data_IF_428480473484
#
_entry.id   IF_428480473484
#
_cell.length_a   1.000
_cell.length_b   1.000
_cell.length_c   1.000
_cell.angle_alpha   90.00
_cell.angle_beta   90.00
_cell.angle_gamma   90.00
#
_symmetry.space_group_name_H-M   'P 1'
#
loop_
_entity.id
_entity.type
_entity.pdbx_description
1 polymer ?
#
# COMPACT_ATOMS: atom_id res chain seq x y z
N UNK A 1 9.12 -7.55 -17.59
CA UNK A 1 9.05 -5.84 -17.18
C UNK A 1 7.67 -5.21 -16.53
N UNK A 2 6.98 -5.63 -16.90
CA UNK A 2 6.01 -4.43 -16.58
C UNK A 2 5.24 -4.74 -15.06
N UNK A 3 5.72 -6.19 -14.80
CA UNK A 3 5.18 -7.30 -13.26
C UNK A 3 6.08 -6.52 -11.98
N UNK A 4 7.51 -6.49 -12.54
CA UNK A 4 8.77 -5.96 -11.57
C UNK A 4 8.62 -4.52 -11.15
N UNK A 5 8.35 -3.65 -12.17
CA UNK A 5 7.62 -2.00 -11.79
C UNK A 5 6.91 -2.28 -11.07
N UNK A 6 5.60 -3.01 -11.12
CA UNK A 6 3.76 -2.85 -10.03
C UNK A 6 4.65 -3.39 -8.91
N UNK A 7 5.62 -4.49 -8.46
CA UNK A 7 5.87 -5.29 -7.61
C UNK A 7 6.79 -4.20 -7.00
N UNK A 8 7.94 -3.54 -7.41
CA UNK A 8 8.36 -2.58 -6.95
C UNK A 8 7.87 -0.93 -6.65
N UNK A 9 6.84 -1.03 -7.04
CA UNK A 9 5.69 0.37 -6.63
C UNK A 9 5.47 -0.29 -5.67
N UNK A 10 4.68 -1.47 -4.85
CA UNK A 10 3.86 -2.55 -4.33
C UNK A 10 4.69 -2.26 -3.09
N UNK A 11 5.81 -2.67 -3.22
CA UNK A 11 6.96 -2.85 -1.90
C UNK A 11 7.09 -1.21 -1.26
N UNK A 12 7.55 -0.95 -2.03
CA UNK A 12 7.50 1.25 -1.34
C UNK A 12 6.75 1.35 -1.07
N UNK A 13 5.36 1.28 -1.52
CA UNK A 13 3.66 2.01 -0.70
C UNK A 13 3.40 1.05 0.30
N UNK A 14 4.28 -0.38 0.53
CA UNK A 14 3.97 -1.04 1.71
C UNK A 14 5.09 0.13 3.03
N UNK A 15 6.38 -0.10 2.55
CA UNK A 15 7.05 0.77 3.58
C UNK A 15 7.04 1.72 3.81
N UNK A 16 6.39 2.54 3.10
CA UNK A 16 5.75 4.10 3.18
C UNK A 16 4.75 3.78 4.23
N UNK A 17 4.05 2.80 4.29
CA UNK A 17 2.70 2.82 5.03
C UNK A 17 2.78 2.19 6.41
N UNK A 18 3.78 1.54 6.67
CA UNK A 18 4.43 0.67 7.47
C UNK A 18 5.59 1.78 8.13
N UNK A 19 6.34 2.61 7.85
CA UNK A 19 6.77 3.82 8.49
C UNK A 19 6.21 5.24 8.95
N UNK A 20 5.02 5.23 8.28
CA UNK A 20 4.24 6.27 8.75
C UNK A 20 3.43 6.09 9.88
N UNK A 21 2.85 4.55 9.80
CA UNK A 21 2.24 4.05 10.77
C UNK A 21 3.07 3.98 12.46
N UNK A 22 4.57 2.92 11.73
CA UNK A 22 5.40 2.88 12.58
C UNK A 22 5.89 4.73 13.40
N UNK A 23 5.49 5.69 13.12
CA UNK A 23 5.82 6.85 13.49
C UNK A 23 5.32 7.18 14.43
N UNK A 24 3.96 6.60 14.13
CA UNK A 24 2.71 6.87 15.40
C UNK A 24 2.03 6.36 16.08
N UNK A 25 2.13 6.84 17.50
CA UNK A 25 1.78 5.57 18.79
C UNK A 25 -0.12 6.00 18.41
N UNK A 26 -0.28 4.60 18.28
CA UNK A 26 -2.27 4.48 18.12
C UNK A 26 -2.61 3.72 18.68
N UNK A 27 -3.85 3.71 18.99
CA UNK A 27 -4.40 3.33 20.72
C UNK A 27 -4.56 1.68 20.45
N UNK A 28 -4.24 1.42 19.39
CA UNK A 28 -4.79 -0.22 18.68
C UNK A 28 -3.98 -0.58 17.48
N UNK A 29 -3.87 -2.17 17.84
CA UNK A 29 -3.17 -2.38 16.94
C UNK A 29 -4.31 -2.53 15.61
N UNK A 30 -5.29 -2.59 15.95
CA UNK A 30 -6.57 -2.77 14.44
C UNK A 30 -6.46 -1.40 13.88
N UNK A 31 -6.39 -0.01 14.69
CA UNK A 31 -6.47 1.49 13.84
C UNK A 31 -4.82 1.40 13.39
N UNK A 32 -3.75 0.85 13.81
CA UNK A 32 -2.44 0.80 13.22
C UNK A 32 -2.66 0.16 11.47
N UNK A 33 -3.17 -0.48 11.89
CA UNK A 33 -4.11 -1.65 10.42
C UNK A 33 -4.35 -1.48 9.31
N UNK A 34 -5.53 -0.23 10.38
CA UNK A 34 -6.59 0.04 9.30
C UNK A 34 -6.17 1.67 8.62
N UNK A 35 -4.90 1.94 9.71
CA UNK A 35 -4.23 3.44 8.81
C UNK A 35 -3.39 2.60 7.90
N UNK A 36 -2.68 1.48 8.20
CA UNK A 36 -1.92 1.22 7.21
C UNK A 36 -2.39 0.82 5.72
N UNK A 37 -3.34 0.18 6.08
CA UNK A 37 -4.03 -0.27 4.29
C UNK A 37 -4.33 1.47 3.93
N UNK A 38 -4.88 2.19 4.41
CA UNK A 38 -5.82 3.67 4.13
C UNK A 38 -4.25 4.02 3.31
N UNK A 39 -3.48 4.26 4.19
CA UNK A 39 -2.41 4.91 3.49
C UNK A 39 -1.64 3.99 2.21
N UNK A 40 -1.52 2.76 2.39
CA UNK A 40 -1.27 1.74 1.45
C UNK A 40 -1.50 2.12 -0.06
N UNK A 41 -3.32 2.07 0.09
CA UNK A 41 -4.03 2.23 -0.79
C UNK A 41 -4.14 3.80 -1.69
N UNK A 42 -3.97 4.89 -0.44
CA UNK A 42 -3.82 6.09 -1.62
C UNK A 42 -2.68 6.34 -2.04
N UNK A 43 -1.41 5.54 -1.79
CA UNK A 43 -0.03 5.50 -2.33
C UNK A 43 -0.62 4.89 -4.01
N UNK A 44 -1.28 3.40 -3.90
CA UNK A 44 -1.67 3.07 -5.03
C UNK A 44 -1.88 3.35 -5.79
N UNK A 45 -3.43 3.82 -5.65
CA UNK A 45 -4.12 5.16 -6.41
C UNK A 45 -3.28 6.18 -6.68
N UNK A 46 -2.28 6.68 -6.22
CA UNK A 46 -1.64 7.57 -7.16
C UNK A 46 -1.14 7.29 -7.51
N UNK A 47 -0.11 6.16 -7.68
CA UNK A 47 1.25 5.61 -8.28
C UNK A 47 0.33 5.11 -9.67
N UNK A 48 -0.55 4.84 -9.58
CA UNK A 48 -1.45 3.68 -10.91
C UNK A 48 -2.96 4.50 -10.76
N UNK A 49 -2.86 5.85 -11.10
CA UNK A 49 -4.66 6.15 -11.60
C UNK A 49 -5.36 5.45 -12.69
N UNK A 50 -4.81 4.48 -13.24
CA UNK A 50 -5.13 3.95 -14.50
C UNK A 50 -5.07 2.07 -14.28
N UNK A 51 -5.00 1.69 -13.74
CA UNK A 51 -4.69 0.69 -12.71
C UNK A 51 -5.78 0.31 -12.00
N UNK A 52 -6.98 -1.21 -11.96
CA UNK A 52 -8.03 -1.17 -11.44
C UNK A 52 -7.38 -1.52 -10.10
N UNK A 53 -7.91 -1.59 -9.11
CA UNK A 53 -7.76 -2.04 -7.72
C UNK A 53 -8.04 -3.57 -7.85
N UNK A 54 -8.89 -4.08 -8.71
CA UNK A 54 -8.88 -5.66 -8.98
C UNK A 54 -7.58 -6.15 -10.13
N UNK A 55 -7.37 -5.44 -10.72
CA UNK A 55 -5.65 -5.69 -11.02
C UNK A 55 -5.12 -6.01 -10.26
N UNK A 56 -3.85 -4.90 -9.03
CA UNK A 56 -3.41 -5.08 -8.39
C UNK A 56 -3.81 -5.90 -7.26
N UNK A 57 -4.96 -6.53 -6.89
CA UNK A 57 -5.27 -7.63 -5.85
C UNK A 57 -5.02 -8.95 -6.91
N UNK A 58 -5.26 -9.21 -8.48
CA UNK A 58 -4.16 -9.73 -9.09
C UNK A 58 -3.28 -10.45 -9.25
N UNK A 59 -2.31 -9.46 -9.13
CA UNK A 59 -1.52 -9.42 -8.55
C UNK A 59 -0.80 -10.35 -7.61
N UNK A 60 -1.36 -9.95 -6.53
CA UNK A 60 -0.87 -10.53 -5.29
C UNK A 60 -1.37 -11.95 -5.01
N UNK A 61 -1.58 -12.51 -5.94
CA UNK A 61 -1.57 -13.87 -6.25
C UNK A 61 -1.08 -14.75 -6.55
#
# INVERSE_FOLDING_TARGET
>A
MQRQEIKTIVDAANETADAIVGAKKWNTAEEASAMHDIIFWDILTKKFPNVSVADLLSLSK
#
